data_IF_319357536683
#
_entry.id   IF_319357536683
#
_cell.length_a   1.000
_cell.length_b   1.000
_cell.length_c   1.000
_cell.angle_alpha   90.00
_cell.angle_beta   90.00
_cell.angle_gamma   90.00
#
_symmetry.space_group_name_H-M   'P 1'
#
loop_
_entity.id
_entity.type
_entity.pdbx_description
1 polymer ?
#
# COMPACT_ATOMS: atom_id res chain seq x y z
N UNK A 1 -13.86 37.52 -45.41
CA UNK A 1 -13.77 38.45 -45.26
C UNK A 1 -14.28 38.36 -43.83
N UNK A 2 -13.33 39.33 -42.61
CA UNK A 2 -12.16 39.19 -42.10
C UNK A 2 -12.01 38.61 -40.82
N UNK A 3 -11.06 38.18 -39.91
CA UNK A 3 -10.64 38.44 -38.93
C UNK A 3 -10.08 39.78 -38.78
N UNK A 4 -10.08 40.67 -37.73
CA UNK A 4 -9.06 41.78 -37.09
C UNK A 4 -9.89 42.14 -35.56
N UNK A 5 -8.77 42.04 -34.16
CA UNK A 5 -9.19 42.32 -33.17
C UNK A 5 -7.70 43.72 -33.49
N UNK A 6 -7.53 44.18 -32.54
CA UNK A 6 -7.99 44.98 -31.44
C UNK A 6 -6.95 46.32 -32.06
N UNK A 7 -7.77 47.88 -31.33
CA UNK A 7 -6.75 48.92 -31.67
C UNK A 7 -6.64 49.45 -29.75
N UNK A 8 -5.13 49.71 -29.70
CA UNK A 8 -4.54 50.59 -28.26
C UNK A 8 -4.90 52.09 -28.56
N UNK A 9 -4.82 52.41 -27.19
CA UNK A 9 -4.63 54.21 -27.31
C UNK A 9 -3.44 54.81 -26.68
N UNK A 10 -3.07 55.57 -27.09
CA UNK A 10 -2.30 56.57 -27.11
C UNK A 10 -2.19 57.76 -26.58
N UNK A 11 -1.37 58.74 -25.72
CA UNK A 11 -1.05 59.95 -26.42
C UNK A 11 -0.12 60.69 -25.16
N UNK A 12 0.98 60.82 -26.65
CA UNK A 12 1.94 61.60 -26.28
C UNK A 12 1.70 63.64 -26.09
N UNK A 13 1.80 64.59 -25.80
CA UNK A 13 3.58 64.87 -25.09
C UNK A 13 3.73 66.13 -24.53
N UNK A 14 4.16 67.13 -23.96
CA UNK A 14 4.53 68.49 -22.92
C UNK A 14 5.34 68.81 -23.75
N UNK A 15 5.37 70.13 -23.44
CA UNK A 15 6.00 71.27 -23.11
C UNK A 15 6.03 72.54 -22.07
N UNK A 16 7.21 73.25 -21.71
CA UNK A 16 7.73 74.15 -20.97
C UNK A 16 7.45 75.59 -21.31
N UNK A 17 7.09 77.15 -19.86
CA UNK A 17 8.31 77.54 -19.35
C UNK A 17 8.53 78.37 -18.28
N UNK A 18 9.41 78.15 -17.26
CA UNK A 18 10.00 78.71 -16.06
C UNK A 18 9.33 79.22 -15.31
N UNK A 19 9.62 79.43 -13.91
CA UNK A 19 9.29 80.35 -12.83
C UNK A 19 10.85 81.20 -11.89
N UNK A 20 11.00 82.03 -11.66
CA UNK A 20 11.87 82.53 -10.67
C UNK A 20 11.61 82.29 -9.39
N UNK A 21 13.10 82.27 -8.49
CA UNK A 21 13.67 82.11 -7.28
C UNK A 21 13.57 82.77 -6.25
N UNK A 22 13.23 82.22 -4.77
CA UNK A 22 13.26 82.46 -3.70
C UNK A 22 14.25 81.77 -2.29
N UNK A 23 15.37 82.06 -2.15
CA UNK A 23 15.68 81.92 -1.06
C UNK A 23 15.90 80.18 -0.19
N UNK A 24 17.54 80.02 0.58
CA UNK A 24 17.58 78.29 1.04
C UNK A 24 17.60 78.09 2.48
N UNK A 25 17.13 77.75 3.81
CA UNK A 25 17.38 77.30 4.65
C UNK A 25 18.46 76.48 4.84
N UNK A 26 19.33 76.12 5.63
CA UNK A 26 20.47 75.63 5.95
C UNK A 26 20.27 74.30 5.82
N UNK A 27 21.53 73.78 5.27
CA UNK A 27 21.76 72.34 4.96
C UNK A 27 21.67 71.85 6.51
N UNK A 28 20.95 70.17 6.71
CA UNK A 28 20.97 69.15 7.85
C UNK A 28 22.65 68.55 7.24
N UNK A 29 23.48 68.16 8.60
CA UNK A 29 24.31 67.38 8.71
C UNK A 29 24.13 66.15 7.60
N UNK A 30 25.21 65.57 6.82
CA UNK A 30 25.28 64.28 5.96
C UNK A 30 24.92 62.96 7.09
N UNK A 31 24.22 61.95 6.98
CA UNK A 31 24.33 61.26 7.60
C UNK A 31 25.33 60.30 7.44
N UNK A 32 25.89 60.05 8.41
CA UNK A 32 27.20 59.02 8.61
C UNK A 32 27.33 57.99 7.64
N UNK A 33 27.66 57.77 6.48
CA UNK A 33 27.97 56.16 5.81
C UNK A 33 28.03 55.20 6.17
N UNK A 34 26.89 54.48 6.72
CA UNK A 34 27.65 52.92 6.69
C UNK A 34 28.58 52.71 6.10
N UNK A 35 29.75 50.99 6.73
CA UNK A 35 30.63 51.16 5.83
C UNK A 35 30.30 50.06 4.37
N UNK A 36 30.93 50.55 3.61
CA UNK A 36 29.93 49.68 2.14
C UNK A 36 30.56 49.04 2.37
N UNK A 37 29.43 47.63 2.15
CA UNK A 37 30.68 45.98 2.24
C UNK A 37 30.49 46.20 0.71
N UNK A 38 32.11 45.72 0.37
CA UNK A 38 32.38 45.52 -1.36
C UNK A 38 31.36 44.44 -1.62
N UNK A 39 31.15 44.74 -2.65
CA UNK A 39 30.76 43.47 -4.08
C UNK A 39 31.18 41.87 -3.42
N UNK A 40 32.46 42.08 -3.67
CA UNK A 40 33.54 40.82 -3.29
C UNK A 40 33.39 40.22 -2.12
N UNK A 41 32.94 40.97 -1.18
CA UNK A 41 32.62 40.39 0.55
C UNK A 41 31.04 39.73 0.71
N UNK A 42 29.94 40.84 -0.14
CA UNK A 42 29.05 40.38 -0.24
C UNK A 42 28.69 38.83 -1.21
N UNK A 43 29.91 38.89 -1.95
CA UNK A 43 29.80 37.43 -2.59
C UNK A 43 29.79 36.22 -1.79
N UNK A 44 31.54 36.56 -1.50
CA UNK A 44 32.07 35.86 -0.79
C UNK A 44 31.15 35.17 0.54
N UNK A 45 30.71 35.77 1.57
CA UNK A 45 29.34 35.49 2.37
C UNK A 45 28.50 34.96 2.15
N UNK A 46 27.58 35.70 0.51
CA UNK A 46 26.62 34.72 0.17
C UNK A 46 26.85 33.24 -0.09
N UNK A 47 28.05 32.90 -0.93
CA UNK A 47 28.38 32.12 -1.61
C UNK A 47 28.73 30.86 -0.06
N UNK A 48 29.01 31.10 1.34
CA UNK A 48 29.66 30.63 1.90
C UNK A 48 28.41 30.24 2.97
N UNK A 49 27.21 31.22 3.06
CA UNK A 49 25.99 30.96 3.85
C UNK A 49 25.18 29.80 2.54
N UNK A 50 25.33 29.69 1.44
CA UNK A 50 24.70 29.04 0.35
C UNK A 50 25.33 27.45 0.84
N UNK A 51 26.77 27.43 0.62
CA UNK A 51 27.14 26.26 0.79
C UNK A 51 26.76 25.82 2.55
N UNK A 52 26.97 26.16 3.72
CA UNK A 52 26.43 25.83 4.76
C UNK A 52 24.72 25.42 4.89
N UNK A 53 23.97 26.41 4.15
CA UNK A 53 23.18 25.98 3.81
C UNK A 53 22.23 24.63 2.53
N UNK A 54 23.26 24.49 1.77
CA UNK A 54 23.08 23.30 0.99
C UNK A 54 23.83 21.80 1.92
N UNK A 55 24.86 22.28 2.74
CA UNK A 55 25.68 21.28 3.76
C UNK A 55 24.31 21.12 4.69
N UNK A 56 23.38 22.02 4.95
CA UNK A 56 22.78 21.47 6.08
C UNK A 56 21.50 21.03 5.78
N UNK A 57 20.63 21.46 4.70
CA UNK A 57 19.89 20.55 3.97
C UNK A 57 20.13 18.89 3.67
N UNK A 58 21.33 18.81 2.82
CA UNK A 58 21.79 17.57 2.70
C UNK A 58 22.19 16.64 4.33
N UNK A 59 22.27 17.14 5.01
CA UNK A 59 22.74 16.07 6.24
C UNK A 59 21.01 15.75 6.92
N UNK A 60 20.24 16.97 6.53
CA UNK A 60 18.91 16.70 7.36
C UNK A 60 18.07 15.92 6.49
N UNK A 61 18.04 16.10 4.91
CA UNK A 61 17.77 15.49 3.77
C UNK A 61 17.79 13.97 3.67
N UNK A 62 18.77 13.25 4.36
CA UNK A 62 19.38 11.85 4.31
C UNK A 62 18.13 10.89 4.49
N UNK A 63 17.04 11.33 5.27
CA UNK A 63 16.28 10.87 5.50
C UNK A 63 14.38 10.72 4.80
N UNK A 64 14.49 12.20 4.43
CA UNK A 64 13.90 12.83 4.01
C UNK A 64 13.43 13.05 2.05
N UNK A 65 14.22 12.60 1.57
CA UNK A 65 14.37 12.29 -0.15
C UNK A 65 14.41 10.85 -0.64
N UNK A 66 14.99 9.88 0.56
CA UNK A 66 15.20 8.64 0.67
C UNK A 66 13.34 8.15 0.16
N UNK A 67 13.71 6.99 -0.47
CA UNK A 67 11.99 6.04 -0.13
C UNK A 67 12.00 5.59 1.49
N UNK A 68 10.88 6.05 1.99
CA UNK A 68 10.94 5.22 3.41
C UNK A 68 10.35 3.96 2.75
N UNK A 69 11.08 3.37 3.00
CA UNK A 69 10.83 1.73 3.19
C UNK A 69 10.17 1.71 4.47
N UNK A 70 9.21 1.21 4.99
CA UNK A 70 8.74 0.90 5.95
C UNK A 70 9.79 -0.21 6.59
N UNK A 71 9.40 -0.62 7.82
CA UNK A 71 10.41 -1.73 8.42
C UNK A 71 9.29 -2.38 8.49
N UNK A 72 9.54 -3.96 8.58
CA UNK A 72 8.68 -4.97 8.06
C UNK A 72 8.18 -5.38 9.98
N UNK A 73 7.27 -5.66 10.11
CA UNK A 73 6.77 -6.75 11.26
C UNK A 73 7.26 -7.56 11.82
N UNK A 74 7.94 -8.09 13.21
CA UNK A 74 8.46 -9.07 13.43
C UNK A 74 7.31 -10.71 12.98
N UNK A 75 7.78 -11.28 13.12
CA UNK A 75 6.96 -12.60 13.37
C UNK A 75 5.41 -12.54 14.62
N UNK A 76 4.43 -12.50 14.10
CA UNK A 76 3.51 -12.25 14.82
C UNK A 76 2.52 -13.65 14.81
N UNK A 77 1.45 -13.53 16.29
CA UNK A 77 0.95 -14.80 16.61
C UNK A 77 -0.50 -14.13 15.48
N UNK A 78 -0.97 -14.86 14.73
CA UNK A 78 -2.65 -14.09 14.13
C UNK A 78 -3.11 -15.37 14.16
N UNK A 79 -3.43 -16.63 14.68
CA UNK A 79 -4.19 -17.70 14.92
C UNK A 79 -4.01 -18.18 16.53
N UNK A 80 -5.13 -19.02 17.07
CA UNK A 80 -5.19 -19.92 17.56
C UNK A 80 -5.85 -20.99 17.03
N UNK A 81 -5.50 -22.25 17.24
CA UNK A 81 -5.92 -23.73 16.56
C UNK A 81 -6.90 -23.84 17.01
N UNK A 82 -6.77 -24.08 18.54
CA UNK A 82 -8.20 -24.39 19.22
C UNK A 82 -9.23 -24.25 18.45
N UNK A 83 -9.36 -22.51 18.50
CA UNK A 83 -10.39 -21.63 18.03
C UNK A 83 -11.26 -21.24 16.49
N UNK A 84 -9.89 -21.54 15.69
CA UNK A 84 -10.36 -21.91 14.69
C UNK A 84 -10.73 -22.91 13.89
N UNK A 85 -9.90 -24.18 14.56
CA UNK A 85 -10.82 -25.35 14.60
C UNK A 85 -12.32 -25.64 15.03
N UNK A 86 -12.69 -25.04 15.95
CA UNK A 86 -13.83 -25.36 16.90
C UNK A 86 -15.18 -23.99 15.90
N UNK A 87 -14.41 -23.24 15.63
CA UNK A 87 -14.93 -22.38 14.43
C UNK A 87 -16.11 -23.20 13.15
N UNK A 88 -14.65 -24.14 12.84
CA UNK A 88 -14.98 -25.02 11.65
C UNK A 88 -16.10 -26.52 11.87
N UNK A 89 -15.73 -26.94 13.23
CA UNK A 89 -16.10 -28.11 14.16
C UNK A 89 -17.90 -27.65 13.98
N UNK A 90 -17.75 -26.16 14.69
CA UNK A 90 -19.47 -26.21 14.81
C UNK A 90 -20.16 -25.62 13.70
N UNK A 91 -19.90 -25.86 12.23
CA UNK A 91 -20.55 -25.49 10.86
C UNK A 91 -20.35 -26.74 10.15
N UNK A 92 -19.74 -27.70 10.13
CA UNK A 92 -19.34 -28.36 9.20
C UNK A 92 -20.21 -29.48 9.09
N UNK A 93 -20.87 -29.50 9.81
CA UNK A 93 -22.63 -30.42 9.69
C UNK A 93 -23.60 -29.79 8.76
N UNK A 94 -23.95 -28.46 8.73
CA UNK A 94 -24.36 -27.76 7.82
C UNK A 94 -23.84 -27.38 6.72
N UNK A 95 -24.80 -28.22 5.81
CA UNK A 95 -24.56 -27.54 4.16
C UNK A 95 -25.70 -26.83 3.85
N UNK A 96 -25.29 -25.94 4.50
CA UNK A 96 -26.30 -23.98 3.91
C UNK A 96 -25.48 -23.22 3.59
N UNK A 97 -26.07 -22.18 2.67
CA UNK A 97 -25.12 -20.94 2.96
C UNK A 97 -24.76 -20.33 3.84
N UNK A 98 -25.60 -20.66 5.10
CA UNK A 98 -25.07 -19.93 6.18
C UNK A 98 -24.13 -20.90 7.02
N UNK A 99 -24.20 -21.88 6.99
CA UNK A 99 -23.08 -22.62 7.63
C UNK A 99 -21.88 -23.00 6.94
N UNK A 100 -21.18 -24.29 6.41
CA UNK A 100 -20.10 -24.69 6.22
C UNK A 100 -19.90 -23.80 4.80
N UNK A 101 -20.59 -23.55 4.32
CA UNK A 101 -20.29 -22.36 2.79
C UNK A 101 -20.47 -21.62 2.98
N UNK A 102 -20.20 -20.75 4.64
CA UNK A 102 -19.88 -18.95 4.71
C UNK A 102 -18.45 -19.77 5.30
N UNK A 103 -17.70 -19.02 4.40
CA UNK A 103 -15.98 -19.53 4.94
C UNK A 103 -15.78 -18.66 5.82
N UNK A 104 -16.53 -17.06 6.31
CA UNK A 104 -16.61 -15.92 7.10
C UNK A 104 -16.62 -17.06 8.30
N UNK A 105 -17.18 -18.57 8.69
CA UNK A 105 -17.71 -18.87 9.96
C UNK A 105 -16.07 -19.08 10.18
N UNK A 106 -15.30 -19.65 9.59
CA UNK A 106 -13.78 -20.24 9.27
C UNK A 106 -12.57 -19.83 9.15
N UNK A 107 -12.76 -18.65 8.85
CA UNK A 107 -11.71 -17.95 8.10
C UNK A 107 -11.65 -16.58 9.25
N UNK A 108 -10.12 -15.75 9.01
CA UNK A 108 -10.50 -14.29 9.21
C UNK A 108 -9.20 -13.53 8.84
N UNK A 109 -9.41 -12.13 8.88
CA UNK A 109 -8.39 -11.32 8.31
C UNK A 109 -7.17 -10.56 9.03
N UNK A 110 -6.20 -10.52 8.78
CA UNK A 110 -5.06 -9.94 9.58
C UNK A 110 -4.08 -9.17 8.61
N UNK A 111 -3.65 -8.23 9.77
CA UNK A 111 -2.02 -6.99 8.86
C UNK A 111 -1.12 -7.60 9.12
N UNK A 112 -0.01 -7.94 7.73
CA UNK A 112 1.21 -8.52 8.19
C UNK A 112 2.03 -8.60 6.37
N UNK A 113 3.39 -8.31 6.26
CA UNK A 113 4.19 -7.82 7.35
C UNK A 113 4.47 -6.11 7.74
N UNK A 114 2.87 -5.55 7.05
CA UNK A 114 2.58 -4.21 7.74
C UNK A 114 1.11 -3.56 7.96
N UNK A 115 0.67 -2.92 9.22
CA UNK A 115 -0.16 -2.60 9.53
C UNK A 115 -0.73 -1.93 7.61
N UNK A 116 -2.19 -1.99 8.32
CA UNK A 116 -3.11 -0.69 7.49
C UNK A 116 -2.77 0.57 7.36
N UNK A 117 -2.16 1.49 8.39
CA UNK A 117 -1.61 2.59 8.19
C UNK A 117 -0.14 2.53 6.64
N UNK A 118 0.27 1.65 6.74
CA UNK A 118 1.55 1.39 5.59
C UNK A 118 0.70 1.02 4.07
N UNK A 119 -0.14 0.32 3.96
CA UNK A 119 -0.91 0.25 3.07
C UNK A 119 -1.89 -1.10 3.27
N UNK A 120 -3.13 -0.45 2.43
CA UNK A 120 -4.59 -1.50 2.62
C UNK A 120 -3.81 -3.77 1.89
N UNK A 121 -2.78 -3.41 0.87
CA UNK A 121 -2.72 -4.09 0.34
C UNK A 121 -1.85 -5.61 1.16
N UNK A 122 -1.47 -5.19 2.56
CA UNK A 122 -0.78 -6.10 3.36
C UNK A 122 -1.80 -6.61 4.16
N UNK A 123 -3.05 -6.23 3.83
CA UNK A 123 -4.25 -7.66 4.15
C UNK A 123 -4.26 -9.13 3.82
N UNK A 124 -4.41 -9.59 4.37
CA UNK A 124 -4.12 -10.95 4.53
C UNK A 124 -5.29 -12.01 4.91
N UNK A 125 -5.56 -13.31 4.31
CA UNK A 125 -6.66 -14.05 5.32
C UNK A 125 -5.57 -15.61 5.62
N UNK A 126 -6.27 -15.95 6.79
CA UNK A 126 -6.04 -17.31 7.08
C UNK A 126 -7.72 -18.25 7.69
N UNK A 127 -7.34 -19.35 6.88
CA UNK A 127 -8.72 -20.09 7.11
C UNK A 127 -8.39 -21.45 7.44
N UNK A 128 -9.48 -22.07 8.25
CA UNK A 128 -9.61 -23.63 8.09
C UNK A 128 -9.63 -24.08 6.75
N UNK A 129 -9.18 -24.78 6.38
CA UNK A 129 -9.38 -25.81 5.25
C UNK A 129 -10.87 -27.16 5.62
N UNK A 130 -11.91 -26.96 4.91
CA UNK A 130 -12.56 -28.27 4.90
C UNK A 130 -11.53 -29.68 5.36
N UNK A 131 -12.07 -30.86 5.72
CA UNK A 131 -11.92 -32.03 6.06
C UNK A 131 -11.54 -32.55 4.20
N UNK A 132 -12.10 -32.89 3.59
CA UNK A 132 -12.57 -33.11 2.29
C UNK A 132 -12.88 -31.91 1.29
N UNK A 133 -12.29 -31.88 0.10
CA UNK A 133 -12.79 -31.41 -1.19
C UNK A 133 -14.41 -31.66 -1.60
N UNK A 134 -14.86 -30.91 -2.28
CA UNK A 134 -16.46 -31.25 -3.41
C UNK A 134 -16.09 -32.74 -3.68
N UNK A 135 -15.02 -33.25 -4.14
CA UNK A 135 -15.24 -34.75 -4.63
C UNK A 135 -15.33 -35.85 -3.14
N UNK A 136 -14.94 -35.42 -2.59
CA UNK A 136 -14.43 -36.24 -0.65
C UNK A 136 -13.13 -36.62 -0.46
N UNK A 137 -12.12 -36.24 -1.09
CA UNK A 137 -11.05 -36.36 -1.34
C UNK A 137 -10.17 -35.55 0.12
N UNK A 138 -9.49 -35.93 0.81
CA UNK A 138 -8.53 -35.38 1.95
C UNK A 138 -8.22 -33.88 1.47
N UNK A 139 -8.91 -32.91 2.17
CA UNK A 139 -7.93 -31.30 1.68
C UNK A 139 -7.36 -30.84 2.63
N UNK A 140 -6.45 -30.88 2.29
CA UNK A 140 -4.53 -30.31 3.06
C UNK A 140 -3.93 -29.32 2.24
N UNK A 141 -3.45 -29.00 3.57
CA UNK A 141 -2.50 -27.57 2.77
C UNK A 141 -1.16 -28.41 2.27
N UNK A 142 -0.88 -27.98 0.57
CA UNK A 142 0.02 -28.61 0.14
C UNK A 142 1.66 -27.91 0.87
N UNK A 143 1.83 -26.74 1.64
CA UNK A 143 2.92 -26.65 2.27
C UNK A 143 3.55 -27.13 3.28
N UNK A 144 2.25 -27.59 4.42
CA UNK A 144 2.77 -28.49 5.25
C UNK A 144 1.77 -29.69 5.26
N UNK A 145 2.07 -30.80 4.46
CA UNK A 145 1.06 -31.54 4.39
C UNK A 145 1.41 -32.65 5.81
N UNK A 146 2.37 -32.69 6.28
CA UNK A 146 2.90 -33.58 7.33
C UNK A 146 2.77 -33.26 8.91
N UNK A 147 2.59 -31.39 9.12
CA UNK A 147 1.89 -30.65 10.12
C UNK A 147 0.68 -30.87 10.84
N UNK A 148 0.25 -31.58 11.85
CA UNK A 148 -1.31 -31.93 12.28
C UNK A 148 -1.52 -31.00 12.48
N UNK A 149 -1.32 -29.46 12.64
CA UNK A 149 -2.05 -28.22 12.86
C UNK A 149 -1.91 -27.69 11.63
N UNK A 150 -0.37 -26.98 10.37
CA UNK A 150 -0.63 -26.31 9.43
C UNK A 150 -1.31 -27.06 8.11
N UNK A 151 -1.45 -28.50 8.19
CA UNK A 151 -2.09 -29.31 7.10
C UNK A 151 -3.59 -28.72 6.72
N UNK A 152 -4.40 -28.76 8.09
CA UNK A 152 -5.19 -27.74 7.87
C UNK A 152 -6.13 -26.44 7.93
N UNK A 153 -5.19 -25.52 7.95
CA UNK A 153 -4.75 -23.95 7.65
C UNK A 153 -4.46 -23.72 6.70
N UNK A 154 -4.85 -22.49 5.91
CA UNK A 154 -3.84 -21.74 4.80
C UNK A 154 -3.67 -20.29 5.04
N UNK A 155 -2.80 -19.43 4.68
CA UNK A 155 -2.79 -18.26 5.07
C UNK A 155 -2.38 -17.78 3.38
N UNK A 156 -2.91 -16.51 2.52
CA UNK A 156 -2.67 -15.58 1.99
C UNK A 156 -2.97 -14.17 2.04
N UNK A 157 -2.17 -13.55 1.17
CA UNK A 157 -2.46 -12.18 0.80
C UNK A 157 -3.77 -12.12 -0.19
N UNK A 158 -4.46 -11.35 -0.25
CA UNK A 158 -5.55 -10.71 -0.53
C UNK A 158 -5.42 -9.98 -2.11
N UNK A 159 -4.05 -9.43 -2.11
CA UNK A 159 -4.18 -8.75 -3.32
C UNK A 159 -4.06 -9.44 -4.69
N UNK A 160 -5.10 -9.00 -5.51
CA UNK A 160 -5.24 -10.10 -6.78
C UNK A 160 -4.24 -9.59 -7.62
N UNK A 161 -3.63 -10.34 -8.06
CA UNK A 161 -2.03 -10.64 -9.28
C UNK A 161 -2.61 -9.50 -10.45
N UNK A 162 -4.12 -9.57 -11.13
CA UNK A 162 -4.21 -9.41 -12.14
C UNK A 162 -4.58 -7.46 -11.58
N UNK A 163 -5.22 -6.73 -10.61
CA UNK A 163 -5.58 -5.22 -10.63
C UNK A 163 -5.27 -4.87 -9.21
N UNK A 164 -5.05 -5.83 -8.74
CA UNK A 164 -4.69 -5.34 -7.09
C UNK A 164 -5.88 -5.33 -6.33
N UNK A 165 -6.89 -5.45 -6.50
CA UNK A 165 -8.30 -5.30 -6.30
C UNK A 165 -8.35 -6.53 -4.69
N UNK A 166 -8.68 -6.12 -3.96
CA UNK A 166 -8.80 -7.11 -2.83
C UNK A 166 -9.60 -8.40 -3.03
N UNK A 167 -9.27 -9.38 -2.75
CA UNK A 167 -10.21 -10.62 -2.94
C UNK A 167 -10.71 -10.79 -1.07
N UNK A 168 -12.00 -11.27 -1.72
CA UNK A 168 -12.99 -12.13 -0.34
C UNK A 168 -13.09 -13.82 -0.42
N UNK A 169 -12.53 -14.54 0.91
CA UNK A 169 -13.91 -15.22 1.08
C UNK A 169 -14.89 -15.70 -0.04
N UNK A 170 -15.16 -16.43 -0.74
CA UNK A 170 -16.95 -16.91 -1.42
C UNK A 170 -16.55 -18.23 -1.57
N UNK A 171 -18.23 -18.55 -1.67
CA UNK A 171 -18.25 -20.06 -2.20
C UNK A 171 -18.31 -19.92 -3.87
N UNK A 172 -17.57 -21.06 -4.87
CA UNK A 172 -17.77 -21.21 -6.23
C UNK A 172 -19.05 -21.50 -6.41
N UNK A 173 -20.25 -21.18 -7.28
CA UNK A 173 -21.57 -21.57 -7.71
C UNK A 173 -22.43 -21.59 -6.85
N UNK A 174 -23.67 -22.26 -6.52
CA UNK A 174 -24.18 -22.47 -5.55
C UNK A 174 -24.00 -23.48 -4.76
N UNK A 175 -24.31 -23.39 -3.80
CA UNK A 175 -23.67 -24.15 -1.87
C UNK A 175 -23.83 -25.65 -2.25
N UNK A 176 -22.56 -26.47 -2.19
CA UNK A 176 -22.72 -27.73 -2.08
C UNK A 176 -22.55 -27.78 -3.44
N UNK A 177 -22.03 -27.08 -4.43
CA UNK A 177 -21.69 -27.59 -6.02
C UNK A 177 -20.18 -26.88 -6.29
N UNK A 178 -19.65 -26.58 -5.28
CA UNK A 178 -18.25 -26.00 -5.69
C UNK A 178 -16.94 -26.13 -4.76
N UNK A 179 -16.20 -25.37 -4.87
CA UNK A 179 -14.51 -25.25 -3.49
C UNK A 179 -15.05 -23.83 -3.17
N UNK A 180 -14.60 -23.93 -2.20
CA UNK A 180 -14.65 -22.49 -1.41
C UNK A 180 -13.57 -21.52 -2.20
N UNK A 181 -13.59 -20.35 -2.52
CA UNK A 181 -12.46 -19.52 -3.46
C UNK A 181 -12.28 -18.63 -2.51
N UNK A 182 -11.28 -17.56 -3.12
CA UNK A 182 -10.59 -16.11 -3.29
C UNK A 182 -11.52 -15.52 -3.70
N UNK A 183 -12.32 -14.46 -4.39
CA UNK A 183 -12.78 -13.98 -4.83
C UNK A 183 -12.57 -12.49 -5.25
N UNK A 184 -11.48 -11.99 -6.73
CA UNK A 184 -11.90 -10.53 -6.73
C UNK A 184 -13.11 -9.98 -7.20
N UNK A 185 -13.88 -9.43 -6.24
CA UNK A 185 -14.94 -8.68 -6.49
C UNK A 185 -14.77 -7.54 -7.80
N UNK A 186 -13.79 -7.14 -8.54
CA UNK A 186 -13.63 -5.64 -9.42
C UNK A 186 -14.03 -6.84 -10.80
N UNK A 187 -13.61 -8.00 -10.79
CA UNK A 187 -13.74 -8.49 -12.09
C UNK A 187 -13.88 -9.79 -11.92
N UNK A 188 -14.14 -10.69 -11.54
CA UNK A 188 -14.26 -11.91 -10.91
C UNK A 188 -13.55 -12.90 -10.72
N UNK A 189 -12.19 -12.81 -11.07
CA UNK A 189 -10.66 -13.70 -11.16
C UNK A 189 -10.87 -14.37 -9.57
N UNK A 190 -10.93 -15.42 -9.78
CA UNK A 190 -10.86 -16.63 -8.67
C UNK A 190 -9.69 -16.94 -8.63
N UNK A 191 -9.26 -17.57 -7.35
CA UNK A 191 -8.65 -18.31 -6.88
C UNK A 191 -8.50 -19.65 -6.25
N UNK A 192 -8.34 -21.37 -5.96
CA UNK A 192 -8.33 -22.24 -5.68
C UNK A 192 -8.05 -21.59 -3.79
N UNK A 193 -8.44 -22.45 -3.02
CA UNK A 193 -8.00 -22.16 -1.57
C UNK A 193 -7.23 -23.01 -0.85
N UNK A 194 -6.86 -23.97 -1.87
CA UNK A 194 -5.37 -24.79 -1.11
C UNK A 194 -3.99 -24.33 -1.29
N UNK A 195 -4.16 -23.58 -2.70
CA UNK A 195 -3.01 -22.96 -2.72
C UNK A 195 -2.95 -21.63 -3.58
N UNK A 196 -4.31 -20.85 -3.45
CA UNK A 196 -4.22 -19.46 -4.14
C UNK A 196 -3.97 -19.47 -5.31
N UNK A 197 -3.62 -20.68 -6.65
CA UNK A 197 -3.44 -20.69 -7.90
C UNK A 197 -4.89 -20.28 -8.18
N UNK A 198 -5.10 -19.50 -9.82
CA UNK A 198 -5.45 -18.96 -10.79
C UNK A 198 -7.13 -20.26 -10.75
N UNK A 199 -7.70 -20.18 -11.00
CA UNK A 199 -8.91 -20.93 -12.22
C UNK A 199 -9.91 -20.48 -12.79
N UNK A 200 -10.41 -19.14 -12.91
CA UNK A 200 -11.21 -18.62 -13.60
C UNK A 200 -11.41 -16.86 -13.28
N UNK A 201 -12.06 -16.51 -14.47
CA UNK A 201 -11.76 -15.14 -14.85
C UNK A 201 -10.22 -14.35 -15.44
N UNK A 202 -10.14 -13.29 -15.03
CA UNK A 202 -8.83 -12.45 -15.70
C UNK A 202 -7.48 -13.03 -15.12
N UNK A 203 -7.20 -13.27 -13.82
CA UNK A 203 -5.85 -13.81 -13.28
C UNK A 203 -5.41 -15.01 -14.01
N UNK A 204 -7.01 -15.99 -13.99
CA UNK A 204 -6.52 -17.67 -15.14
C UNK A 204 -6.46 -17.30 -16.56
N UNK A 205 -7.43 -16.33 -17.10
CA UNK A 205 -7.53 -15.71 -18.34
C UNK A 205 -6.00 -15.50 -19.15
N UNK A 206 -5.42 -14.46 -18.29
CA UNK A 206 -3.79 -14.11 -18.56
C UNK A 206 -2.82 -15.06 -18.24
N UNK A 207 -2.98 -16.09 -17.66
CA UNK A 207 -1.88 -16.80 -16.84
C UNK A 207 -1.34 -16.42 -15.55
N UNK A 208 -1.22 -15.52 -14.91
CA UNK A 208 -1.09 -14.93 -14.06
C UNK A 208 -0.74 -15.66 -12.69
N UNK A 209 0.51 -15.44 -11.13
CA UNK A 209 0.71 -15.90 -10.31
C UNK A 209 -0.38 -16.58 -9.48
N UNK A 210 0.04 -17.39 -8.86
CA UNK A 210 -1.00 -17.68 -7.64
C UNK A 210 -1.02 -16.31 -6.02
N UNK A 211 -1.86 -16.18 -5.78
CA UNK A 211 -1.46 -15.67 -4.86
C UNK A 211 -0.70 -15.49 -3.94
N UNK A 212 0.63 -14.35 -3.04
CA UNK A 212 1.20 -14.49 -2.12
C UNK A 212 0.87 -15.45 -0.77
N UNK A 213 1.38 -16.54 -0.40
CA UNK A 213 1.39 -17.26 0.68
C UNK A 213 2.05 -16.20 2.09
N UNK A 214 0.89 -16.38 3.17
CA UNK A 214 1.97 -16.30 4.05
C UNK A 214 2.62 -17.70 4.95
N UNK A 215 3.82 -17.96 5.23
CA UNK A 215 4.57 -19.02 5.54
C UNK A 215 4.27 -18.86 7.22
N UNK A 216 3.79 -19.77 7.46
CA UNK A 216 3.31 -19.90 9.17
C UNK A 216 4.10 -20.84 10.21
N UNK A 217 4.02 -21.10 11.08
CA UNK A 217 4.30 -21.60 11.93
C UNK A 217 3.73 -22.05 13.05
N UNK A 218 3.20 -23.17 13.73
CA UNK A 218 2.89 -23.56 15.19
C UNK A 218 3.65 -23.80 16.35
N UNK A 219 3.28 -23.42 17.79
CA UNK A 219 3.51 -23.56 18.79
C UNK A 219 3.18 -24.45 19.57
N UNK A 220 3.74 -25.12 20.69
CA UNK A 220 2.86 -26.19 21.25
C UNK A 220 1.75 -25.98 22.18
N UNK A 221 1.40 -24.70 22.07
CA UNK A 221 0.20 -24.56 22.66
C UNK A 221 -1.05 -24.07 21.23
N UNK A 222 -0.56 -24.40 20.15
CA UNK A 222 -1.46 -24.30 18.71
C UNK A 222 -1.34 -22.90 18.41
N UNK A 223 -0.49 -21.91 18.91
CA UNK A 223 -0.61 -20.80 18.53
C UNK A 223 0.04 -20.72 17.14
N UNK A 224 -0.65 -20.06 16.06
CA UNK A 224 -0.23 -19.91 14.75
C UNK A 224 0.05 -18.56 14.85
N UNK A 225 1.58 -18.28 14.37
CA UNK A 225 1.94 -17.30 13.72
C UNK A 225 2.50 -17.06 12.34
N UNK A 226 2.61 -15.95 11.85
CA UNK A 226 3.18 -15.19 10.80
C UNK A 226 4.50 -15.43 10.72
N UNK A 227 5.20 -15.69 9.66
CA UNK A 227 6.53 -15.92 9.73
C UNK A 227 7.33 -15.30 8.40
N UNK A 228 7.43 -15.81 6.98
CA UNK A 228 7.73 -15.05 6.27
C UNK A 228 6.55 -15.09 4.97
N UNK A 229 7.00 -14.76 3.48
CA UNK A 229 6.27 -14.65 2.74
C UNK A 229 6.47 -14.76 1.37
N UNK A 230 5.73 -16.10 1.03
CA UNK A 230 6.30 -16.29 -0.94
C UNK A 230 5.49 -15.33 -1.62
N UNK A 231 6.44 -14.94 -2.69
CA UNK A 231 5.62 -14.13 -3.16
C UNK A 231 5.75 -12.69 -3.12
N UNK A 232 5.16 -12.00 -4.02
CA UNK A 232 5.01 -10.67 -3.69
C UNK A 232 3.45 -9.64 -3.65
N UNK A 233 3.08 -9.07 -2.67
CA UNK A 233 1.49 -8.42 -2.84
C UNK A 233 1.29 -7.79 -4.29
N UNK A 234 0.43 -8.44 -4.85
CA UNK A 234 -0.18 -7.68 -6.49
C UNK A 234 0.86 -8.42 -7.55
N UNK A 235 2.01 -8.97 -7.66
CA UNK A 235 2.47 -9.64 -8.18
C UNK A 235 2.26 -11.37 -7.91
N UNK A 236 2.18 -11.85 -7.17
CA UNK A 236 2.14 -13.29 -6.51
C UNK A 236 3.69 -13.77 -6.50
N UNK A 237 3.13 -15.50 -6.69
CA UNK A 237 3.83 -16.85 -6.41
C UNK A 237 4.71 -17.32 -8.06
N UNK A 238 6.15 -17.33 -7.81
CA UNK A 238 6.60 -17.93 -8.87
C UNK A 238 7.24 -19.93 -8.73
#
# INVERSE_FOLDING_TARGET
MDEKKPSTSTNSTPPTPTQPTASQPPNPTPPVKSPLISRRRFLQAAVAASVVLAAASVGASGQILGPQIPTPLPAQVIADWASLDKKYQDVKGDLTAEGLYNESNYSQFFYWQYDSSVSPYYKNVIARLPDVDSSGNPLVNPFYPTDPILSHVVAFNTTCVHLRCLVNPIYAGNPGSGEFRLQCPCHGSQYRLADAVPVAGPAFDLGLNPLPQVELTVDSSGKISATGMRGTPGIGRT
#
